data_IF_898343358100
#
_entry.id   IF_898343358100
#
_cell.length_a   1.000
_cell.length_b   1.000
_cell.length_c   1.000
_cell.angle_alpha   90.00
_cell.angle_beta   90.00
_cell.angle_gamma   90.00
#
_symmetry.space_group_name_H-M   'P 1'
#
loop_
_entity.id
_entity.type
_entity.pdbx_description
1 polymer ?
#
# COMPACT_ATOMS: atom_id res chain seq x y z
N UNK A 1 12.53 -81.80 7.65
CA UNK A 1 12.80 -81.15 6.49
C UNK A 1 11.65 -80.09 6.15
N UNK A 2 11.66 -78.89 6.25
CA UNK A 2 10.70 -77.56 6.73
C UNK A 2 10.17 -77.13 5.51
N UNK A 3 9.01 -75.88 5.98
CA UNK A 3 8.22 -75.18 5.65
C UNK A 3 8.61 -74.08 4.08
N UNK A 4 8.58 -74.30 2.81
CA UNK A 4 8.66 -73.31 1.78
C UNK A 4 8.23 -73.86 0.90
N UNK A 5 7.33 -72.66 0.33
CA UNK A 5 7.45 -71.57 -0.06
C UNK A 5 5.82 -70.69 -0.20
N UNK A 6 5.13 -69.80 0.55
CA UNK A 6 3.91 -69.31 0.16
C UNK A 6 4.27 -68.52 -1.00
N UNK A 7 3.75 -68.26 -1.94
CA UNK A 7 3.67 -67.52 -3.17
C UNK A 7 3.33 -66.30 -3.01
N UNK A 8 3.75 -65.13 -3.53
CA UNK A 8 3.25 -63.75 -3.14
C UNK A 8 1.70 -63.93 -3.43
N UNK A 9 0.88 -63.45 -2.53
CA UNK A 9 -0.95 -63.13 -2.73
C UNK A 9 -0.87 -61.97 -3.34
N UNK A 10 -0.82 -61.59 -4.49
CA UNK A 10 -1.08 -60.40 -5.60
C UNK A 10 -2.34 -60.71 -5.10
N UNK A 11 -3.33 -59.24 -3.99
CA UNK A 11 -4.71 -59.72 -3.54
C UNK A 11 -4.64 -58.40 -4.20
N UNK A 12 -5.84 -57.74 -4.00
CA UNK A 12 -6.61 -56.41 -4.97
C UNK A 12 -6.34 -55.35 -3.40
N UNK A 13 -5.70 -55.79 -2.26
CA UNK A 13 -5.11 -54.72 -1.32
C UNK A 13 -4.21 -54.13 -1.98
N UNK A 14 -2.89 -54.60 -3.09
CA UNK A 14 -1.97 -54.07 -3.28
C UNK A 14 -2.47 -52.80 -4.65
N UNK A 15 -3.68 -53.02 -5.07
CA UNK A 15 -3.62 -51.68 -6.08
C UNK A 15 -4.88 -50.78 -5.62
N UNK A 16 -5.48 -51.21 -4.32
CA UNK A 16 -5.69 -50.14 -3.58
C UNK A 16 -4.71 -49.46 -2.66
N UNK A 17 -3.82 -49.90 -2.48
CA UNK A 17 -2.32 -49.31 -1.65
C UNK A 17 -1.83 -48.56 -2.45
N UNK A 18 -1.44 -49.31 -3.83
CA UNK A 18 -1.38 -47.91 -4.98
C UNK A 18 -1.32 -46.70 -5.43
N UNK A 19 -3.00 -46.72 -5.37
CA UNK A 19 -3.97 -45.60 -5.39
C UNK A 19 -4.22 -44.89 -4.54
N UNK A 20 -3.93 -45.13 -3.02
CA UNK A 20 -3.51 -44.60 -2.07
C UNK A 20 -2.50 -43.75 -2.09
N UNK A 21 -1.13 -44.37 -2.30
CA UNK A 21 0.14 -43.81 -2.65
C UNK A 21 0.12 -42.66 -3.68
N UNK A 22 -0.39 -42.93 -4.42
CA UNK A 22 -0.80 -41.96 -5.86
C UNK A 22 -1.15 -40.92 -5.64
N UNK A 23 -2.75 -40.74 -4.71
CA UNK A 23 -3.35 -39.82 -4.55
C UNK A 23 -3.00 -39.16 -3.33
N UNK A 24 -1.66 -39.75 -2.45
CA UNK A 24 -1.27 -39.03 -1.47
C UNK A 24 0.27 -38.04 -1.80
N UNK A 25 1.17 -38.81 -3.18
CA UNK A 25 1.77 -38.31 -3.88
C UNK A 25 1.02 -37.05 -4.82
N UNK A 26 0.19 -36.72 -5.38
CA UNK A 26 -0.60 -36.02 -5.73
C UNK A 26 -0.87 -34.93 -4.99
N UNK A 27 -1.56 -34.87 -3.89
CA UNK A 27 -1.60 -34.06 -2.77
C UNK A 27 -0.66 -33.29 -2.65
N UNK A 28 0.64 -33.82 -2.04
CA UNK A 28 1.72 -33.47 -1.82
C UNK A 28 2.42 -32.55 -3.24
N UNK A 29 1.84 -33.00 -3.95
CA UNK A 29 2.45 -31.94 -5.29
C UNK A 29 1.67 -31.08 -5.08
N UNK A 30 0.04 -31.05 -5.54
CA UNK A 30 -0.65 -30.23 -5.22
C UNK A 30 -0.37 -28.66 -4.18
N UNK A 31 -0.34 -29.11 -2.84
CA UNK A 31 0.27 -28.35 -1.86
C UNK A 31 1.36 -27.74 -2.16
N UNK A 32 2.26 -28.50 -2.52
CA UNK A 32 3.57 -27.75 -3.09
C UNK A 32 3.32 -26.71 -4.33
N UNK A 33 2.57 -27.12 -4.97
CA UNK A 33 2.08 -26.00 -5.93
C UNK A 33 1.79 -24.85 -5.55
N UNK A 34 0.60 -24.89 -4.75
CA UNK A 34 -0.46 -24.24 -4.34
C UNK A 34 0.49 -22.86 -2.99
N UNK A 35 1.46 -23.82 -2.43
CA UNK A 35 1.93 -22.74 -1.71
C UNK A 35 3.13 -22.13 -2.30
N UNK A 36 3.52 -22.18 -3.68
CA UNK A 36 4.36 -21.68 -4.71
C UNK A 36 3.68 -20.65 -5.10
N UNK A 37 2.39 -20.69 -5.13
CA UNK A 37 1.67 -19.13 -6.64
C UNK A 37 0.78 -18.32 -4.89
N UNK A 38 0.55 -19.46 -3.35
CA UNK A 38 0.52 -18.45 -2.48
C UNK A 38 1.55 -17.65 -2.28
N UNK A 39 2.85 -18.00 -2.39
CA UNK A 39 4.40 -17.12 -1.80
C UNK A 39 3.95 -16.28 -2.49
N UNK A 40 4.20 -16.18 -4.09
CA UNK A 40 3.96 -15.39 -5.53
C UNK A 40 2.74 -13.82 -5.29
N UNK A 41 1.90 -14.55 -5.23
CA UNK A 41 0.78 -13.77 -4.86
C UNK A 41 0.70 -12.88 -3.39
N UNK A 42 1.33 -13.42 -2.19
CA UNK A 42 1.96 -12.86 -1.07
C UNK A 42 2.89 -11.54 -1.79
N UNK A 43 4.00 -11.94 -2.08
CA UNK A 43 5.11 -11.05 -2.59
C UNK A 43 4.49 -9.89 -3.43
N UNK A 44 3.48 -10.34 -4.77
CA UNK A 44 3.17 -9.41 -5.42
C UNK A 44 2.01 -8.45 -4.29
N UNK A 45 1.09 -9.11 -3.54
CA UNK A 45 0.46 -7.96 -2.82
C UNK A 45 1.25 -7.11 -2.01
N UNK A 46 2.49 -7.09 -1.39
CA UNK A 46 3.05 -6.58 -0.55
C UNK A 46 4.20 -5.49 -1.44
N UNK A 47 4.43 -5.92 -2.43
CA UNK A 47 4.75 -4.63 -3.38
C UNK A 47 3.83 -3.75 -3.81
N UNK A 48 2.94 -4.37 -4.30
CA UNK A 48 1.47 -2.91 -4.44
C UNK A 48 1.10 -2.41 -3.55
N UNK A 49 1.45 -2.81 -2.34
CA UNK A 49 0.69 -1.66 -1.30
C UNK A 49 1.99 -1.16 -0.80
N UNK A 50 3.36 -1.14 -0.74
CA UNK A 50 4.48 -0.97 -0.46
C UNK A 50 4.25 0.35 -2.07
N UNK A 51 4.08 0.22 -3.41
CA UNK A 51 3.82 1.11 -4.02
C UNK A 51 2.40 1.98 -3.93
N UNK A 52 1.62 1.80 -3.14
CA UNK A 52 0.33 2.79 -3.34
C UNK A 52 0.86 3.20 -1.71
N UNK A 53 1.50 3.08 -0.94
CA UNK A 53 1.89 3.89 -0.01
C UNK A 53 2.90 4.76 -0.13
N UNK A 54 3.79 4.70 -0.92
CA UNK A 54 4.63 5.93 -1.89
C UNK A 54 3.97 6.55 -2.26
N UNK A 55 2.92 5.80 -3.70
CA UNK A 55 2.13 7.13 -4.28
C UNK A 55 1.05 8.04 -3.28
N UNK A 56 0.80 8.14 -2.18
CA UNK A 56 0.42 8.50 -1.46
C UNK A 56 -1.41 8.49 -1.61
N UNK A 57 -1.39 6.76 -1.57
CA UNK A 57 -2.72 6.17 -1.65
C UNK A 57 -3.47 5.89 -2.96
N UNK A 58 -2.71 5.93 -4.19
CA UNK A 58 -3.54 5.57 -5.49
C UNK A 58 -2.36 5.25 -5.93
N UNK A 59 -2.27 4.28 -7.09
CA UNK A 59 -1.30 4.18 -8.34
C UNK A 59 -1.71 4.76 -9.32
N UNK A 60 -0.40 5.25 -9.89
CA UNK A 60 -0.13 6.36 -10.77
C UNK A 60 -1.02 5.21 -12.29
N UNK A 61 -1.73 5.69 -13.23
CA UNK A 61 -2.23 4.84 -13.96
C UNK A 61 -0.98 4.64 -15.09
N UNK A 62 -0.27 5.55 -15.44
CA UNK A 62 0.65 5.18 -16.17
C UNK A 62 1.80 4.05 -15.81
N UNK A 63 1.75 3.78 -14.22
CA UNK A 63 2.88 3.07 -13.70
C UNK A 63 1.98 1.82 -13.72
N UNK A 64 0.85 1.47 -13.39
CA UNK A 64 -0.22 0.20 -14.03
C UNK A 64 0.24 -0.52 -15.12
N UNK A 65 -0.17 0.80 -16.20
CA UNK A 65 -0.47 0.33 -17.94
C UNK A 65 1.14 -0.40 -18.08
N UNK A 66 2.15 -0.37 -17.44
CA UNK A 66 3.49 -0.67 -17.57
C UNK A 66 3.75 -2.09 -16.82
N UNK A 67 2.60 -2.86 -16.09
CA UNK A 67 2.42 -3.80 -15.10
C UNK A 67 3.50 -3.99 -14.29
N UNK A 68 3.94 -5.23 -14.15
CA UNK A 68 4.89 -5.48 -13.04
C UNK A 68 5.64 -5.22 -13.32
N UNK A 69 6.78 -4.66 -14.07
CA UNK A 69 7.92 -3.46 -14.47
C UNK A 69 7.90 -2.78 -14.20
N UNK A 70 6.89 -1.96 -14.79
CA UNK A 70 6.55 -0.68 -14.18
C UNK A 70 6.37 -0.33 -12.27
N UNK A 71 5.81 -1.54 -11.86
CA UNK A 71 5.54 -1.53 -10.33
C UNK A 71 7.48 -1.79 -9.98
N UNK A 72 8.24 -2.42 -10.33
CA UNK A 72 9.53 -2.32 -9.79
C UNK A 72 10.03 -1.66 -9.94
N UNK A 73 10.29 -1.11 -11.05
CA UNK A 73 11.06 0.18 -11.83
C UNK A 73 10.67 1.73 -11.02
N UNK A 74 8.94 1.31 -10.41
CA UNK A 74 8.43 2.80 -9.86
C UNK A 74 9.35 2.21 -8.47
N UNK A 75 9.23 1.51 -7.71
CA UNK A 75 9.61 1.28 -6.19
C UNK A 75 10.88 0.92 -6.71
N UNK A 76 11.95 0.67 -7.83
CA UNK A 76 13.36 0.84 -7.74
C UNK A 76 14.04 2.39 -8.09
N UNK A 77 13.46 3.45 -8.42
CA UNK A 77 13.64 4.77 -8.41
C UNK A 77 13.95 5.37 -7.29
N UNK A 78 15.55 5.49 -6.59
CA UNK A 78 15.69 5.99 -5.62
C UNK A 78 15.07 7.92 -5.50
N UNK A 79 15.51 7.94 -7.10
CA UNK A 79 14.81 9.53 -6.79
C UNK A 79 13.20 9.69 -6.60
N UNK A 80 12.56 9.03 -6.19
CA UNK A 80 11.09 9.55 -5.75
C UNK A 80 11.15 8.79 -4.33
N UNK A 81 11.49 8.10 -3.80
CA UNK A 81 12.17 7.64 -2.27
C UNK A 81 12.43 9.00 -1.73
N UNK A 82 13.84 9.34 -2.57
CA UNK A 82 14.38 10.51 -1.81
C UNK A 82 13.57 11.69 -1.97
N UNK A 83 13.17 11.78 -2.87
CA UNK A 83 11.56 12.88 -2.50
C UNK A 83 10.97 13.34 -1.54
N UNK A 84 10.05 12.39 -1.45
CA UNK A 84 9.71 11.74 -0.37
C UNK A 84 10.32 12.18 1.13
N UNK A 85 11.25 11.34 1.10
CA UNK A 85 12.26 11.57 2.96
C UNK A 85 12.69 12.78 2.69
N UNK A 86 13.35 13.62 1.62
CA UNK A 86 13.63 15.22 1.81
C UNK A 86 12.53 15.85 2.16
N UNK A 87 11.47 15.15 2.63
CA UNK A 87 10.40 16.48 3.02
C UNK A 87 10.17 15.92 4.91
N UNK A 88 10.69 14.72 5.25
CA UNK A 88 10.77 13.68 6.27
C UNK A 88 12.05 14.26 6.98
N UNK A 89 12.98 14.41 6.54
CA UNK A 89 14.34 14.52 6.95
C UNK A 89 14.90 16.21 7.49
N UNK A 90 14.23 16.80 7.15
CA UNK A 90 13.72 18.33 7.16
C UNK A 90 13.56 18.54 8.80
N UNK A 91 14.62 19.45 9.80
CA UNK A 91 14.80 19.55 11.07
C UNK A 91 13.13 20.19 11.26
N UNK A 92 12.67 20.14 12.28
CA UNK A 92 11.18 20.69 12.58
C UNK A 92 11.95 21.98 12.76
N UNK A 93 11.14 23.27 12.34
CA UNK A 93 11.47 24.43 12.51
C UNK A 93 11.39 25.07 14.12
N UNK A 94 12.19 26.00 14.42
CA UNK A 94 12.44 26.48 15.55
C UNK A 94 11.64 27.18 16.05
N UNK A 95 12.04 27.22 17.52
CA UNK A 95 10.56 27.95 17.84
C UNK A 95 10.67 29.61 17.53
N UNK A 96 11.13 30.16 17.19
CA UNK A 96 11.49 31.48 16.61
C UNK A 96 10.58 31.73 15.31
N UNK A 97 11.04 30.62 14.40
CA UNK A 97 10.40 30.13 13.34
C UNK A 97 8.82 29.99 13.58
N UNK A 98 8.72 29.35 13.95
CA UNK A 98 6.95 28.81 14.73
C UNK A 98 6.18 29.80 14.89
N UNK A 99 7.12 30.86 15.43
CA UNK A 99 6.31 31.92 16.35
C UNK A 99 5.86 32.86 15.46
N UNK A 100 6.95 33.56 14.79
CA UNK A 100 7.04 34.76 13.44
C UNK A 100 5.86 33.93 12.23
N UNK A 101 5.93 32.39 12.11
CA UNK A 101 5.02 31.74 10.95
C UNK A 101 3.49 32.18 11.09
N UNK A 102 3.04 31.88 12.75
CA UNK A 102 1.88 31.89 13.41
C UNK A 102 1.67 33.43 13.22
N UNK A 103 2.10 34.24 13.56
CA UNK A 103 2.13 35.64 13.83
C UNK A 103 1.75 36.46 12.34
N UNK A 104 2.36 35.76 11.21
CA UNK A 104 2.33 35.88 9.84
C UNK A 104 1.08 35.51 9.38
N UNK A 105 0.74 34.53 9.49
CA UNK A 105 -0.24 33.71 9.25
C UNK A 105 -1.82 34.56 9.98
N UNK A 106 -1.42 34.89 11.25
CA UNK A 106 -2.77 35.32 11.93
C UNK A 106 -2.83 37.29 11.24
N UNK A 107 -1.46 37.32 11.63
CA UNK A 107 -1.61 39.05 10.76
C UNK A 107 -2.08 39.04 9.51
N UNK A 108 -2.07 37.98 8.15
CA UNK A 108 -2.60 37.95 7.03
C UNK A 108 -4.00 37.61 6.93
N UNK A 109 -4.40 36.61 7.97
CA UNK A 109 -6.08 36.24 8.38
C UNK A 109 -6.86 37.45 8.69
N UNK A 110 -6.22 38.09 9.62
CA UNK A 110 -7.24 39.49 9.81
C UNK A 110 -7.14 40.28 9.00
N UNK A 111 -5.98 40.33 8.10
CA UNK A 111 -5.89 41.29 6.64
C UNK A 111 -7.19 41.11 6.29
N UNK A 112 -7.13 39.81 5.74
CA UNK A 112 -7.97 39.41 4.68
C UNK A 112 -9.28 39.40 5.18
N UNK A 113 -9.85 38.99 6.58
CA UNK A 113 -11.21 39.33 6.86
C UNK A 113 -11.39 40.99 7.22
N UNK A 114 -10.45 42.26 7.33
CA UNK A 114 -11.05 43.42 7.22
C UNK A 114 -11.44 43.83 5.68
N UNK A 115 -10.36 43.04 4.70
CA UNK A 115 -10.74 43.65 3.48
C UNK A 115 -11.92 43.18 2.91
N UNK A 116 -12.31 42.05 3.24
CA UNK A 116 -13.54 41.41 3.34
C UNK A 116 -14.96 42.09 3.64
N UNK A 117 -14.99 42.32 5.25
CA UNK A 117 -15.85 43.15 5.56
C UNK A 117 -15.67 44.64 4.68
N UNK A 118 -14.61 45.11 4.92
CA UNK A 118 -14.74 46.67 3.96
C UNK A 118 -15.40 46.66 2.15
N UNK A 119 -15.54 45.22 1.94
CA UNK A 119 -15.69 44.76 0.86
C UNK A 119 -17.53 44.55 0.69
N UNK A 120 -18.15 44.23 1.62
CA UNK A 120 -19.48 43.69 2.45
C UNK A 120 -20.47 44.92 2.12
N UNK A 121 -21.06 45.06 0.87
CA UNK A 121 -22.19 46.13 0.98
C UNK A 121 -23.39 46.08 2.01
N UNK A 122 -23.35 44.64 2.29
CA UNK A 122 -24.40 44.78 3.64
C UNK A 122 -24.49 45.39 4.93
N UNK A 123 -23.00 44.92 4.87
CA UNK A 123 -21.80 45.27 6.71
C UNK A 123 -22.23 46.98 6.37
N UNK A 124 -21.96 47.94 5.48
CA UNK A 124 -21.77 49.11 4.75
C UNK A 124 -23.15 49.76 5.39
N UNK A 125 -23.81 49.30 4.61
CA UNK A 125 -25.64 49.45 4.34
C UNK A 125 -26.06 49.51 6.39
N UNK A 126 -25.85 48.46 6.75
CA UNK A 126 -26.07 48.22 8.33
C UNK A 126 -25.22 49.42 9.15
N UNK A 127 -24.14 49.59 8.75
CA UNK A 127 -23.20 50.27 9.18
C UNK A 127 -23.34 52.28 9.19
N UNK A 128 -23.94 52.09 8.15
CA UNK A 128 -25.06 53.46 8.17
C UNK A 128 -26.37 53.54 8.72
N UNK A 129 -26.78 52.89 8.58
CA UNK A 129 -28.31 52.61 9.64
C UNK A 129 -28.11 52.65 10.73
N UNK A 130 -26.90 51.99 11.17
CA UNK A 130 -26.80 52.32 13.14
C UNK A 130 -26.04 53.56 13.22
N UNK A 131 -25.05 54.44 12.48
CA UNK A 131 -25.05 55.67 12.60
C UNK A 131 -25.63 56.65 12.47
N UNK A 132 -27.36 56.77 12.87
CA UNK A 132 -28.64 58.00 12.53
C UNK A 132 -28.87 57.28 13.65
#
# INVERSE_FOLDING_TARGET
DGPAAAGPTDGPDTEALEFRRRALKNKILAIGRLSRVFQVLREESEKVTELKTVSGGRLPAGTLMLGAEGIKNAISNFEDARKVDIQNERLPPSHEEVVRQNEEERSQALERATREADNDKKLQTLSRRLST
#
